data_IF_718522477800
#
_entry.id   IF_718522477800
#
_cell.length_a   1.000
_cell.length_b   1.000
_cell.length_c   1.000
_cell.angle_alpha   90.00
_cell.angle_beta   90.00
_cell.angle_gamma   90.00
#
_symmetry.space_group_name_H-M   'P 1'
#
loop_
_entity.id
_entity.type
_entity.pdbx_description
1 polymer ?
#
# COMPACT_ATOMS: atom_id res chain seq x y z
N UNK A 1 -14.44 1.02 11.02
CA UNK A 1 -12.82 0.85 11.94
C UNK A 1 -12.22 0.85 12.15
N UNK A 2 -11.25 0.60 13.72
CA UNK A 2 -10.45 0.80 14.28
C UNK A 2 -9.30 0.80 14.36
N UNK A 3 -8.46 1.99 14.56
CA UNK A 3 -6.22 0.86 14.74
C UNK A 3 -6.46 -0.57 14.90
N UNK A 4 -6.87 -0.73 16.47
CA UNK A 4 -6.76 -1.73 17.02
C UNK A 4 -7.32 -3.10 16.02
N UNK A 5 -8.58 -2.85 15.19
CA UNK A 5 -9.34 -3.58 14.30
C UNK A 5 -8.34 -3.97 12.99
N UNK A 6 -7.25 -2.48 12.66
CA UNK A 6 -6.72 -2.56 11.56
C UNK A 6 -5.38 -3.78 12.05
N UNK A 7 -4.93 -3.31 13.18
CA UNK A 7 -3.51 -3.82 13.83
C UNK A 7 -3.95 -5.45 13.72
N UNK A 8 -5.43 -6.14 14.64
CA UNK A 8 -5.89 -7.60 14.26
C UNK A 8 -5.94 -7.77 12.88
N UNK A 9 -6.05 -7.28 12.24
CA UNK A 9 -6.28 -8.06 10.93
C UNK A 9 -4.72 -8.28 10.52
N UNK A 10 -4.29 -7.07 10.05
CA UNK A 10 -2.77 -7.55 9.92
C UNK A 10 -2.38 -8.52 10.41
N UNK A 11 -1.98 -8.80 11.71
CA UNK A 11 -1.40 -9.87 12.82
C UNK A 11 -2.52 -11.08 12.23
N UNK A 12 -3.57 -11.06 11.86
CA UNK A 12 -3.98 -12.40 11.50
C UNK A 12 -3.76 -13.06 9.90
N UNK A 13 -3.29 -11.85 9.62
CA UNK A 13 -3.28 -12.12 8.08
C UNK A 13 -2.01 -11.98 7.26
N UNK A 14 -0.72 -11.83 8.32
CA UNK A 14 0.31 -11.54 7.45
C UNK A 14 0.67 -12.45 6.63
N UNK A 15 0.54 -13.14 6.04
CA UNK A 15 1.25 -13.99 4.63
C UNK A 15 0.49 -13.38 3.62
N UNK A 16 -0.73 -12.52 3.65
CA UNK A 16 -1.57 -12.41 2.55
C UNK A 16 -1.60 -10.61 2.92
N UNK A 17 -1.94 -10.58 3.98
CA UNK A 17 -2.08 -8.60 3.99
C UNK A 17 -1.12 -8.30 3.18
N UNK A 18 -1.15 -6.80 2.78
CA UNK A 18 -0.84 -6.08 1.27
C UNK A 18 0.81 -5.38 2.92
N UNK A 19 2.08 -5.38 2.31
CA UNK A 19 3.29 -4.83 2.83
C UNK A 19 3.33 -2.85 2.83
N UNK A 20 3.09 -2.89 4.11
CA UNK A 20 3.39 -1.32 4.29
C UNK A 20 4.51 -0.26 3.42
N UNK A 21 3.92 0.34 3.18
CA UNK A 21 4.71 1.73 2.57
C UNK A 21 5.36 2.32 3.38
N UNK A 22 5.45 2.31 4.69
CA UNK A 22 6.00 2.49 5.62
C UNK A 22 6.18 1.80 6.87
N UNK A 23 7.23 1.45 7.47
CA UNK A 23 6.97 0.27 8.58
C UNK A 23 7.53 0.89 10.05
N UNK A 24 7.12 2.16 10.50
CA UNK A 24 7.75 2.83 11.36
C UNK A 24 6.55 2.53 12.59
N UNK A 25 6.64 3.31 13.62
CA UNK A 25 6.13 3.51 14.99
C UNK A 25 4.18 3.56 14.23
N UNK A 26 4.21 4.40 13.43
CA UNK A 26 2.60 4.34 12.31
C UNK A 26 2.76 3.50 11.16
N UNK A 27 2.04 2.25 11.18
CA UNK A 27 2.45 1.79 10.00
C UNK A 27 1.12 2.61 8.57
N UNK A 28 1.72 2.96 7.40
CA UNK A 28 0.88 3.32 6.15
C UNK A 28 1.10 2.31 5.01
N UNK A 29 -0.23 2.34 4.84
CA UNK A 29 -0.61 1.87 3.51
C UNK A 29 -1.11 2.03 2.60
N UNK A 30 -0.82 2.09 1.38
CA UNK A 30 -1.66 2.42 0.44
C UNK A 30 -3.34 1.95 -0.06
N UNK A 31 -4.36 2.77 0.40
CA UNK A 31 -5.35 2.32 0.59
C UNK A 31 -5.73 1.29 -0.44
N UNK A 32 -5.44 2.01 -1.70
CA UNK A 32 -5.85 1.00 -2.58
C UNK A 32 -5.65 -0.88 -2.84
N UNK A 33 -4.18 -1.19 -2.33
CA UNK A 33 -3.95 -2.36 -2.12
C UNK A 33 -4.49 -2.99 -0.71
N UNK A 34 -5.17 -2.17 0.38
CA UNK A 34 -5.75 -2.69 1.44
C UNK A 34 -7.21 -2.84 1.14
N UNK A 35 -7.97 -2.51 0.15
CA UNK A 35 -9.02 -2.70 -0.61
C UNK A 35 -8.98 -3.75 -1.25
N UNK A 36 -8.31 -3.52 -1.88
CA UNK A 36 -7.80 -5.02 -3.29
C UNK A 36 -7.83 -6.39 -2.11
N UNK A 37 -7.17 -6.31 -1.19
CA UNK A 37 -7.15 -7.27 -0.48
C UNK A 37 -8.37 -7.53 0.40
N UNK A 38 -8.86 -6.52 0.91
CA UNK A 38 -10.39 -6.75 1.40
C UNK A 38 -11.43 -7.77 0.57
N UNK A 39 -11.28 -6.83 -1.26
CA UNK A 39 -12.32 -7.43 -2.09
C UNK A 39 -12.12 -9.14 -2.14
N UNK A 40 -10.64 -9.39 -2.38
CA UNK A 40 -10.41 -10.78 -2.56
C UNK A 40 -10.56 -11.54 -1.78
N UNK A 41 -10.10 -11.88 -0.58
CA UNK A 41 -9.41 -12.60 0.62
C UNK A 41 -11.10 -12.47 1.73
N UNK A 42 -12.00 -11.53 1.85
CA UNK A 42 -12.80 -11.24 2.64
C UNK A 42 -14.30 -11.02 2.07
N UNK A 43 -13.97 -11.17 0.48
CA UNK A 43 -15.24 -11.09 -0.46
C UNK A 43 -15.88 -9.37 0.11
N UNK A 44 -15.44 -8.64 -0.05
CA UNK A 44 -16.32 -7.97 0.57
C UNK A 44 -16.64 -6.81 -0.75
N UNK A 45 -18.16 -6.32 0.01
CA UNK A 45 -18.49 -5.17 -1.49
C UNK A 45 -18.10 -3.98 -0.86
N UNK A 46 -17.33 -3.39 -1.96
CA UNK A 46 -16.64 -1.94 -1.91
C UNK A 46 -17.13 -1.42 -2.83
N UNK A 47 -17.40 -0.38 -3.06
CA UNK A 47 -18.33 0.87 -3.85
C UNK A 47 -16.94 1.05 -5.12
N UNK A 48 -17.22 0.70 -6.32
CA UNK A 48 -16.07 0.57 -7.24
C UNK A 48 -15.53 2.03 -7.65
N UNK A 49 -16.41 3.27 -7.55
CA UNK A 49 -16.11 4.45 -7.81
C UNK A 49 -14.63 4.72 -6.37
N UNK A 50 -15.07 3.85 -5.36
CA UNK A 50 -13.86 3.93 -4.18
C UNK A 50 -13.11 3.34 -4.36
N UNK A 51 -12.83 2.14 -4.86
CA UNK A 51 -11.19 1.69 -4.91
C UNK A 51 -10.77 2.07 -6.81
N UNK A 52 -11.26 2.63 -6.95
CA UNK A 52 -11.09 3.69 -8.82
C UNK A 52 -10.09 4.72 -8.02
N UNK A 53 -10.95 5.85 -6.72
CA UNK A 53 -10.76 6.83 -6.38
C UNK A 53 -9.28 6.39 -5.47
N UNK A 54 -9.10 5.37 -5.04
CA UNK A 54 -8.11 4.99 -4.51
C UNK A 54 -6.86 4.39 -5.02
N UNK A 55 -7.10 4.00 -6.25
CA UNK A 55 -5.65 3.83 -7.23
C UNK A 55 -5.38 5.11 -7.81
N UNK A 56 -6.41 5.94 -7.88
CA UNK A 56 -5.74 7.33 -8.39
C UNK A 56 -4.82 8.23 -7.47
N UNK A 57 -5.51 7.72 -6.31
CA UNK A 57 -4.44 8.36 -5.28
C UNK A 57 -3.45 7.75 -5.02
N UNK A 58 -3.23 6.08 -5.07
CA UNK A 58 -1.79 5.63 -5.10
C UNK A 58 -1.04 6.40 -6.14
N UNK A 59 -1.44 6.20 -7.68
CA UNK A 59 -1.04 6.79 -8.63
C UNK A 59 -0.17 8.16 -8.00
N UNK A 60 -1.05 9.01 -7.71
CA UNK A 60 -0.58 10.58 -7.05
C UNK A 60 0.39 10.83 -6.24
N UNK A 61 0.13 9.55 -5.34
CA UNK A 61 0.85 9.85 -4.15
C UNK A 61 2.66 8.76 -4.83
N UNK A 62 2.81 8.09 -5.30
CA UNK A 62 3.97 7.34 -6.14
C UNK A 62 4.49 8.13 -6.97
N UNK A 63 4.01 9.30 -8.02
CA UNK A 63 4.43 10.32 -8.82
C UNK A 63 5.20 11.37 -7.34
N UNK A 64 4.18 11.90 -6.60
CA UNK A 64 4.92 12.73 -5.85
C UNK A 64 6.22 12.13 -4.99
N UNK A 65 6.41 10.65 -4.49
CA UNK A 65 7.28 10.46 -3.82
C UNK A 65 8.55 9.98 -4.97
N UNK A 66 8.92 9.97 -6.11
CA UNK A 66 9.46 9.55 -7.20
C UNK A 66 9.73 11.14 -7.25
N UNK A 67 9.04 12.02 -7.84
CA UNK A 67 9.45 13.69 -7.70
C UNK A 67 10.28 13.85 -6.80
N UNK A 68 10.28 13.21 -5.34
CA UNK A 68 10.94 13.66 -4.07
C UNK A 68 11.98 13.15 -4.13
N UNK A 69 12.56 12.11 -4.98
CA UNK A 69 13.84 11.71 -4.72
C UNK A 69 15.14 12.38 -4.89
N UNK A 70 16.21 12.17 -4.68
CA UNK A 70 17.05 12.79 -4.95
C UNK A 70 17.70 12.45 -6.38
N UNK A 71 18.15 12.95 -7.31
CA UNK A 71 18.84 12.85 -8.14
C UNK A 71 19.85 11.16 -8.31
N UNK A 72 19.72 10.33 -9.16
CA UNK A 72 19.81 9.19 -9.36
C UNK A 72 19.55 8.16 -8.24
N UNK A 73 18.57 8.24 -7.36
CA UNK A 73 17.84 7.51 -5.99
C UNK A 73 17.05 6.46 -6.57
N UNK A 74 16.54 6.79 -7.46
CA UNK A 74 15.87 5.88 -8.40
C UNK A 74 16.26 5.01 -9.06
N UNK A 75 17.98 5.57 -10.02
CA UNK A 75 18.09 4.20 -10.74
C UNK A 75 19.03 3.35 -9.68
N UNK A 76 19.30 3.70 -8.42
CA UNK A 76 19.69 3.33 -7.23
C UNK A 76 18.77 2.02 -6.94
N UNK A 77 17.73 2.87 -6.45
CA UNK A 77 16.22 1.76 -6.22
C UNK A 77 16.01 0.45 -6.86
N UNK A 78 16.38 0.86 -8.94
CA UNK A 78 15.99 0.01 -9.69
C UNK A 78 16.20 -1.00 -9.60
N UNK A 79 18.15 -0.67 -9.65
CA UNK A 79 19.70 -1.75 -9.79
C UNK A 79 19.57 -2.47 -8.30
N UNK A 80 19.06 -2.30 -7.04
CA UNK A 80 18.82 -3.20 -5.83
C UNK A 80 17.50 -3.49 -5.73
N UNK A 81 16.38 -3.61 -6.42
CA UNK A 81 15.26 -4.39 -6.81
C UNK A 81 15.31 -5.58 -7.93
N UNK A 82 16.45 -4.86 -9.15
CA UNK A 82 17.01 -6.34 -10.02
C UNK A 82 17.68 -7.09 -9.86
N UNK A 83 18.51 -7.42 -8.64
CA UNK A 83 19.90 -8.01 -8.05
C UNK A 83 18.69 -9.26 -7.46
N UNK A 84 17.73 -9.59 -7.11
CA UNK A 84 16.69 -10.30 -6.55
C UNK A 84 15.89 -11.32 -7.41
#
# INVERSE_FOLDING_TARGET
MSRQGMRKLMTENEATFPSPVHAGNTGVWHLADVLGWLITERNSIIDSATVELANEARRINLAKQINALPAGALEDAIELVSSD
#
